data_IF_877961529578
#
_entry.id   IF_877961529578
#
_cell.length_a   1.000
_cell.length_b   1.000
_cell.length_c   1.000
_cell.angle_alpha   90.00
_cell.angle_beta   90.00
_cell.angle_gamma   90.00
#
_symmetry.space_group_name_H-M   'P 1'
#
loop_
_entity.id
_entity.type
_entity.pdbx_description
1 polymer ?
#
# COMPACT_ATOMS: atom_id res chain seq x y z
N UNK A 1 7.08 -23.30 16.57
CA UNK A 1 7.71 -22.86 15.03
C UNK A 1 7.07 -21.14 15.32
N UNK A 2 8.35 -20.64 15.90
CA UNK A 2 7.87 -19.36 15.96
C UNK A 2 7.24 -18.68 14.74
N UNK A 3 6.01 -17.92 15.24
CA UNK A 3 5.35 -17.42 13.44
C UNK A 3 5.64 -16.06 13.02
N UNK A 4 6.23 -15.99 12.47
CA UNK A 4 6.48 -14.92 11.53
C UNK A 4 5.68 -14.15 11.15
N UNK A 5 4.87 -12.99 11.06
CA UNK A 5 4.26 -11.88 10.52
C UNK A 5 4.22 -11.02 10.14
N UNK A 6 4.02 -10.89 8.62
CA UNK A 6 4.38 -9.38 7.77
C UNK A 6 3.24 -8.74 8.17
N UNK A 7 3.19 -7.28 8.53
CA UNK A 7 2.26 -6.06 8.40
C UNK A 7 2.52 -5.62 7.90
N UNK A 8 1.67 -4.87 6.98
CA UNK A 8 1.19 -3.61 6.12
C UNK A 8 0.91 -2.46 7.37
N UNK A 9 1.55 -1.43 7.56
CA UNK A 9 0.65 -0.18 8.46
C UNK A 9 0.18 0.86 7.19
N UNK A 10 -0.66 1.51 7.04
CA UNK A 10 -0.83 2.42 6.24
C UNK A 10 -1.65 3.90 6.79
N UNK A 11 -1.06 4.76 6.65
CA UNK A 11 -1.41 6.11 7.44
C UNK A 11 -2.00 7.34 6.34
N UNK A 12 -3.12 7.71 6.48
CA UNK A 12 -3.69 8.51 5.70
C UNK A 12 -5.06 9.28 6.25
N UNK A 13 -4.54 9.69 8.15
CA UNK A 13 -5.45 10.99 8.74
C UNK A 13 -6.04 11.89 8.02
N UNK A 14 -4.67 12.59 7.82
CA UNK A 14 -4.65 14.00 8.00
C UNK A 14 -4.12 14.36 6.54
N UNK A 15 -2.77 15.13 6.21
CA UNK A 15 -2.21 15.41 5.19
C UNK A 15 -1.04 14.32 5.06
N UNK A 16 -0.41 13.48 5.50
CA UNK A 16 0.52 12.56 4.82
C UNK A 16 0.18 11.19 4.62
N UNK A 17 0.54 10.73 3.14
CA UNK A 17 0.10 9.37 2.85
C UNK A 17 1.83 8.76 3.58
N UNK A 18 1.35 7.59 4.46
CA UNK A 18 2.54 6.81 4.95
C UNK A 18 2.52 5.51 4.56
N UNK A 19 3.43 4.64 4.05
CA UNK A 19 3.18 3.24 4.19
C UNK A 19 4.45 2.58 4.61
N UNK A 20 4.02 1.12 6.13
CA UNK A 20 5.06 0.87 6.21
C UNK A 20 5.01 -0.83 6.78
N UNK A 21 6.38 -1.44 6.32
CA UNK A 21 6.43 -2.67 6.47
C UNK A 21 6.72 -3.39 8.12
N UNK A 22 6.18 -4.13 8.55
CA UNK A 22 6.60 -4.26 10.00
C UNK A 22 6.95 -5.64 9.79
N UNK A 23 7.93 -6.68 10.07
CA UNK A 23 7.63 -7.93 10.59
C UNK A 23 7.64 -8.17 12.10
N UNK A 24 7.03 -8.93 12.49
CA UNK A 24 6.45 -9.39 13.79
C UNK A 24 6.92 -11.12 13.99
N UNK A 25 8.15 -11.29 14.74
CA UNK A 25 8.58 -12.47 14.96
C UNK A 25 7.86 -12.57 16.45
N UNK A 26 7.18 -13.91 16.56
CA UNK A 26 6.48 -14.54 17.88
C UNK A 26 7.46 -15.06 18.54
N UNK A 27 8.02 -15.51 19.53
CA UNK A 27 8.54 -15.73 20.23
C UNK A 27 7.87 -16.29 21.87
N UNK A 28 8.15 -17.55 22.18
CA UNK A 28 7.17 -17.90 23.62
C UNK A 28 7.41 -16.60 24.90
N UNK A 29 8.42 -15.57 24.96
CA UNK A 29 8.95 -14.84 25.74
C UNK A 29 7.78 -13.61 25.63
N UNK A 30 8.23 -13.11 24.02
CA UNK A 30 7.83 -11.66 23.54
C UNK A 30 7.92 -11.44 22.46
N UNK A 31 6.78 -11.18 21.40
CA UNK A 31 6.81 -11.07 20.05
C UNK A 31 8.06 -9.83 19.65
N UNK A 32 8.66 -9.84 18.62
CA UNK A 32 10.03 -9.07 18.15
C UNK A 32 9.35 -8.02 17.36
N UNK A 33 9.69 -7.07 17.31
CA UNK A 33 9.19 -6.27 16.12
C UNK A 33 10.38 -5.67 14.85
N UNK A 34 10.50 -5.82 14.04
CA UNK A 34 11.18 -4.75 13.04
C UNK A 34 10.55 -4.31 11.59
N UNK A 35 11.48 -2.98 11.51
CA UNK A 35 10.55 -2.26 10.45
C UNK A 35 11.26 -2.85 9.30
N UNK A 36 10.73 -3.60 8.30
CA UNK A 36 11.64 -3.62 7.45
C UNK A 36 11.34 -2.25 6.31
N UNK A 37 10.77 -1.56 5.90
CA UNK A 37 10.57 -0.38 5.04
C UNK A 37 9.47 0.27 5.35
N UNK A 38 9.60 1.73 5.31
CA UNK A 38 8.79 2.50 5.24
C UNK A 38 8.71 3.87 4.15
N UNK A 39 7.57 4.25 3.66
CA UNK A 39 7.67 5.59 2.96
C UNK A 39 6.83 6.47 3.31
N UNK A 40 6.86 7.77 2.85
CA UNK A 40 6.33 8.76 3.29
C UNK A 40 5.96 10.22 2.27
N UNK A 41 5.00 10.30 2.00
CA UNK A 41 4.93 11.68 1.32
C UNK A 41 3.75 12.57 1.98
N UNK A 42 4.47 13.77 2.25
CA UNK A 42 3.76 15.21 2.70
C UNK A 42 3.43 15.87 1.95
N UNK A 43 2.32 16.57 2.46
CA UNK A 43 1.32 17.68 1.52
C UNK A 43 1.36 18.61 1.54
N UNK A 44 2.46 18.90 2.88
CA UNK A 44 2.78 20.48 3.99
C UNK A 44 2.64 21.52 2.41
N UNK A 45 3.50 21.42 1.60
CA UNK A 45 3.55 22.38 0.46
C UNK A 45 2.17 22.99 -0.27
N UNK A 46 1.52 21.71 -0.38
CA UNK A 46 0.22 21.67 -1.17
C UNK A 46 -0.42 22.30 -0.61
N UNK A 47 -0.71 22.37 1.10
CA UNK A 47 -1.88 23.45 1.85
C UNK A 47 -1.33 24.33 2.11
N UNK A 48 0.06 24.87 2.37
CA UNK A 48 0.26 26.15 2.48
C UNK A 48 -0.61 27.17 1.29
N UNK A 49 -0.99 26.72 0.69
CA UNK A 49 -1.53 27.99 -0.13
C UNK A 49 -2.90 28.13 0.24
N UNK A 50 -2.98 27.41 1.51
CA UNK A 50 -5.18 27.22 1.85
C UNK A 50 -4.94 27.55 2.98
N UNK A 51 -3.35 28.09 4.05
CA UNK A 51 -3.62 28.32 5.23
C UNK A 51 -3.53 27.34 6.04
N UNK A 52 -3.90 26.31 5.75
CA UNK A 52 -4.13 24.84 6.76
C UNK A 52 -5.01 23.88 6.17
N UNK A 53 -4.79 22.75 6.22
CA UNK A 53 -5.42 21.60 5.65
C UNK A 53 -6.54 21.39 4.54
N UNK A 54 -6.59 21.23 3.46
CA UNK A 54 -7.81 21.39 2.55
C UNK A 54 -8.46 19.94 2.45
N UNK A 55 -9.56 19.20 3.41
CA UNK A 55 -9.79 18.29 3.15
C UNK A 55 -9.69 17.55 1.89
N UNK A 56 -10.66 18.13 0.87
CA UNK A 56 -10.85 17.52 -0.57
C UNK A 56 -9.72 17.57 -1.46
N UNK A 57 -8.61 18.28 -1.13
CA UNK A 57 -7.42 18.18 -1.88
C UNK A 57 -6.44 17.21 -1.01
N UNK A 58 -6.52 16.89 0.44
CA UNK A 58 -5.93 15.83 0.96
C UNK A 58 -6.14 14.65 0.59
N UNK A 59 -7.22 13.95 0.45
CA UNK A 59 -8.02 13.00 -0.08
C UNK A 59 -7.33 12.45 -1.35
N UNK A 60 -7.55 13.76 -2.17
CA UNK A 60 -7.12 13.04 -3.88
C UNK A 60 -5.30 13.29 -3.72
N UNK A 61 -4.67 13.31 -2.72
CA UNK A 61 -3.29 13.74 -2.51
C UNK A 61 -3.07 11.82 -1.83
N UNK A 62 -3.86 11.37 -1.20
CA UNK A 62 -3.76 10.09 -0.61
C UNK A 62 -4.07 9.47 -1.71
N UNK A 63 -4.89 9.14 -2.15
CA UNK A 63 -5.03 8.47 -3.18
C UNK A 63 -4.37 7.89 -4.67
N UNK A 64 -3.88 9.26 -4.97
CA UNK A 64 -2.66 9.46 -5.70
C UNK A 64 -0.83 8.86 -5.54
N UNK A 65 -1.19 9.06 -4.37
CA UNK A 65 0.43 8.15 -3.51
C UNK A 65 0.26 7.29 -3.10
N UNK A 66 -1.07 6.62 -2.50
CA UNK A 66 -0.63 5.31 -1.74
C UNK A 66 0.06 3.85 -2.94
N UNK A 67 -0.39 4.06 -3.97
CA UNK A 67 0.01 2.75 -4.18
C UNK A 67 1.39 2.96 -5.11
N UNK A 68 1.68 4.08 -5.17
CA UNK A 68 3.65 4.19 -5.24
C UNK A 68 4.67 3.98 -4.33
N UNK A 69 3.78 4.65 -3.03
CA UNK A 69 4.29 4.46 -1.81
C UNK A 69 4.57 2.61 -1.23
N UNK A 70 3.45 2.08 -1.64
CA UNK A 70 3.38 0.72 -1.41
C UNK A 70 4.44 -0.06 -1.97
N UNK A 71 4.19 0.24 -3.05
CA UNK A 71 5.25 -0.14 -4.47
C UNK A 71 6.59 -0.16 -3.83
N UNK A 72 7.23 1.47 -3.57
CA UNK A 72 8.37 1.59 -3.10
C UNK A 72 8.94 0.82 -1.70
N UNK A 73 7.55 0.57 -0.51
CA UNK A 73 8.58 -0.32 0.75
C UNK A 73 8.58 -1.72 0.39
N UNK A 74 7.59 -1.85 -0.34
CA UNK A 74 7.83 -3.99 -0.82
C UNK A 74 9.15 -3.27 -1.52
N UNK A 75 9.39 -2.72 -2.26
CA UNK A 75 11.20 -3.18 -2.62
C UNK A 75 12.30 -2.28 -1.75
N UNK A 76 11.86 -1.74 -0.77
CA UNK A 76 12.86 -1.52 0.50
C UNK A 76 12.73 -3.18 1.07
N UNK A 77 11.70 -3.23 1.43
CA UNK A 77 11.35 -4.42 2.10
C UNK A 77 12.44 -5.96 1.32
N UNK A 78 12.31 -5.59 0.26
CA UNK A 78 12.93 -7.06 -0.81
C UNK A 78 11.73 -7.95 -0.53
N UNK A 79 10.75 -7.38 -0.82
CA UNK A 79 9.61 -7.89 -1.17
C UNK A 79 8.69 -7.83 -2.42
N UNK A 80 8.87 -6.92 -3.19
CA UNK A 80 8.22 -6.39 -4.43
C UNK A 80 8.95 -8.51 -5.50
N UNK A 81 7.34 -8.61 -5.72
CA UNK A 81 7.85 -9.98 -6.84
C UNK A 81 6.16 -9.70 -7.71
N UNK A 82 6.79 -9.47 -9.43
CA UNK A 82 6.03 -9.94 -9.88
C UNK A 82 5.37 -11.36 -10.43
N UNK A 83 3.98 -11.25 -10.72
CA UNK A 83 3.59 -12.88 -10.99
C UNK A 83 4.29 -13.61 -12.40
N UNK A 84 5.04 -14.67 -12.30
CA UNK A 84 5.17 -14.92 -13.60
C UNK A 84 4.47 -14.91 -14.73
N UNK A 85 4.59 -14.50 -15.97
CA UNK A 85 4.20 -14.24 -17.10
C UNK A 85 3.33 -15.82 -17.57
N UNK A 86 3.30 -16.81 -17.03
CA UNK A 86 2.72 -18.05 -17.18
C UNK A 86 1.07 -18.11 -16.54
N UNK A 87 1.35 -17.51 -15.44
CA UNK A 87 0.37 -17.36 -14.40
C UNK A 87 -1.10 -16.46 -15.02
N UNK A 88 -0.36 -15.27 -15.52
CA UNK A 88 -1.11 -13.94 -16.15
C UNK A 88 -2.13 -14.14 -17.66
N UNK A 89 -2.06 -15.80 -17.71
CA UNK A 89 -2.45 -15.48 -19.30
C UNK A 89 -4.33 -16.55 -19.15
N UNK A 90 -4.51 -17.43 -18.01
CA UNK A 90 -5.42 -17.63 -17.79
C UNK A 90 -6.56 -17.65 -16.79
N UNK A 91 -6.75 -16.50 -15.92
CA UNK A 91 -7.10 -16.21 -14.49
C UNK A 91 -8.42 -15.15 -14.82
N UNK A 92 -9.38 -15.39 -14.90
CA UNK A 92 -10.61 -14.73 -14.90
C UNK A 92 -10.06 -13.96 -13.13
N UNK A 93 -10.03 -12.43 -13.18
CA UNK A 93 -10.28 -11.44 -12.12
C UNK A 93 -10.71 -12.43 -10.77
N UNK A 94 -9.49 -12.51 -9.95
CA UNK A 94 -9.82 -13.62 -8.70
C UNK A 94 -10.71 -12.84 -8.07
N UNK A 95 -11.52 -13.12 -7.22
CA UNK A 95 -12.88 -12.73 -6.58
C UNK A 95 -12.65 -11.45 -5.57
N UNK A 96 -11.41 -11.38 -5.15
CA UNK A 96 -10.29 -10.71 -4.27
C UNK A 96 -10.46 -9.43 -5.52
N UNK A 97 -9.50 -9.69 -6.50
CA UNK A 97 -9.06 -8.68 -7.36
C UNK A 97 -10.58 -7.76 -8.00
N UNK A 98 -12.07 -8.59 -8.44
CA UNK A 98 -12.88 -7.94 -8.49
C UNK A 98 -13.60 -7.19 -7.20
N UNK A 99 -13.48 -7.75 -6.29
CA UNK A 99 -13.43 -6.90 -5.21
C UNK A 99 -12.94 -5.95 -4.46
N UNK A 100 -11.94 -5.36 -4.63
CA UNK A 100 -10.88 -4.91 -4.42
C UNK A 100 -11.18 -3.57 -5.53
N UNK A 101 -11.35 -3.94 -6.91
CA UNK A 101 -12.05 -2.77 -7.63
C UNK A 101 -13.36 -2.22 -7.70
N UNK A 102 -14.19 -3.12 -6.86
CA UNK A 102 -15.61 -2.74 -6.69
C UNK A 102 -15.60 -1.64 -5.68
N UNK A 103 -14.38 -2.26 -4.07
CA UNK A 103 -14.14 -1.22 -3.23
C UNK A 103 -13.77 0.36 -3.63
N UNK A 104 -12.89 0.05 -4.70
CA UNK A 104 -12.21 1.54 -4.91
C UNK A 104 -12.59 2.23 -6.47
N UNK A 105 -13.74 1.66 -6.64
CA UNK A 105 -15.07 2.34 -7.62
C UNK A 105 -15.01 3.52 -8.04
N UNK A 106 -15.41 4.42 -6.62
CA UNK A 106 -15.45 6.09 -6.74
C UNK A 106 -13.89 6.95 -6.54
N UNK A 107 -13.08 6.04 -6.22
CA UNK A 107 -11.86 6.95 -6.62
C UNK A 107 -10.88 5.89 -7.80
N UNK A 108 -10.99 6.83 -8.80
CA UNK A 108 -11.07 5.90 -10.60
C UNK A 108 -9.68 6.24 -10.78
N UNK A 109 -8.54 6.79 -10.01
CA UNK A 109 -7.14 7.35 -10.14
C UNK A 109 -6.17 5.93 -9.40
N UNK A 110 -7.05 5.62 -8.55
CA UNK A 110 -6.23 4.90 -7.30
C UNK A 110 -6.57 3.72 -7.60
N UNK A 111 -8.08 2.79 -8.22
CA UNK A 111 -8.44 1.74 -8.72
C UNK A 111 -7.66 1.55 -9.68
N UNK A 112 -7.02 2.70 -10.93
CA UNK A 112 -6.16 2.26 -12.26
C UNK A 112 -4.95 1.70 -11.68
N UNK A 113 -4.57 2.75 -10.85
CA UNK A 113 -2.97 2.15 -10.41
C UNK A 113 -3.05 1.03 -9.63
N UNK A 114 -3.84 0.28 -8.39
CA UNK A 114 -4.27 -0.75 -8.48
C UNK A 114 -3.96 -2.23 -8.94
N UNK A 115 -5.22 -1.74 -10.35
CA UNK A 115 -5.19 -2.85 -11.60
C UNK A 115 -3.95 -3.22 -11.78
N UNK A 116 -3.05 -1.73 -12.57
CA UNK A 116 -2.10 -1.76 -13.62
C UNK A 116 -1.04 -2.00 -12.51
N UNK A 117 -0.59 -2.06 -11.53
CA UNK A 117 0.45 -2.20 -10.55
C UNK A 117 0.55 -2.85 -9.50
N UNK A 118 -0.61 -3.56 -8.88
CA UNK A 118 -0.68 -4.14 -7.31
C UNK A 118 -1.15 -5.44 -7.81
N UNK A 119 -1.92 -5.89 -8.36
CA UNK A 119 -3.06 -6.87 -9.02
C UNK A 119 -1.94 -7.90 -9.09
N UNK A 120 -0.62 -7.66 -9.85
CA UNK A 120 -0.15 -8.37 -10.78
C UNK A 120 1.08 -8.65 -9.83
N UNK A 121 1.24 -8.62 -8.44
CA UNK A 121 2.13 -8.85 -7.54
C UNK A 121 1.71 -10.08 -6.75
N UNK A 122 2.90 -10.86 -6.48
CA UNK A 122 2.87 -12.12 -5.41
C UNK A 122 2.68 -11.19 -3.70
N UNK A 123 1.58 -11.82 -3.35
CA UNK A 123 1.66 -12.12 -1.77
C UNK A 123 2.95 -12.22 -0.93
N UNK A 124 3.81 -11.72 -0.29
CA UNK A 124 4.96 -11.98 0.29
C UNK A 124 4.86 -13.03 1.55
#
# INVERSE_FOLDING_TARGET
MDKTVTILGIETSCDETSVAIIEVKNSDTRPEYSVLAHALYSQIELHKEFGGVFPALAKREHGKNLAPLLISALKQANLYKEKDAAENISESPTEIHSEVLNILNREPELQKQFSENITNLEAP
#
